data_IF_153467244858
#
_entry.id   IF_153467244858
#
_cell.length_a   1.000
_cell.length_b   1.000
_cell.length_c   1.000
_cell.angle_alpha   90.00
_cell.angle_beta   90.00
_cell.angle_gamma   90.00
#
_symmetry.space_group_name_H-M   'P 1'
#
loop_
_entity.id
_entity.type
_entity.pdbx_description
1 polymer ?
#
# COMPACT_ATOMS: atom_id res chain seq x y z
N UNK A 1 20.52 -37.10 27.19
CA UNK A 1 21.08 -35.83 25.91
C UNK A 1 19.89 -35.83 24.96
N UNK A 2 18.67 -35.08 25.24
CA UNK A 2 17.34 -34.52 24.46
C UNK A 2 18.00 -34.42 23.36
N UNK A 3 18.49 -35.26 22.22
CA UNK A 3 18.96 -34.46 20.56
C UNK A 3 17.67 -33.85 20.47
N UNK A 4 17.74 -32.33 20.54
CA UNK A 4 17.26 -31.28 19.42
C UNK A 4 16.72 -31.48 18.40
N UNK A 5 15.28 -32.45 18.25
CA UNK A 5 14.86 -32.89 17.08
C UNK A 5 14.76 -31.71 16.17
N UNK A 6 15.81 -31.48 15.04
CA UNK A 6 16.02 -30.56 14.55
C UNK A 6 14.64 -30.64 13.25
N UNK A 7 13.74 -29.83 12.86
CA UNK A 7 12.63 -30.09 12.08
C UNK A 7 13.13 -29.76 10.81
N UNK A 8 13.33 -29.75 9.94
CA UNK A 8 14.23 -29.61 8.34
C UNK A 8 12.99 -29.01 7.51
N UNK A 9 11.57 -28.88 8.49
CA UNK A 9 10.53 -27.97 7.36
C UNK A 9 10.48 -26.66 8.06
N UNK A 10 11.24 -26.52 9.16
CA UNK A 10 11.31 -24.97 9.19
C UNK A 10 12.32 -24.20 7.96
N UNK A 11 13.55 -24.73 7.78
CA UNK A 11 14.56 -24.17 6.98
C UNK A 11 14.16 -24.02 5.43
N UNK A 12 13.23 -25.02 4.96
CA UNK A 12 11.90 -24.61 3.81
C UNK A 12 11.51 -23.84 3.68
N UNK A 13 10.33 -23.54 4.97
CA UNK A 13 9.79 -22.33 4.64
C UNK A 13 9.94 -21.46 5.21
N UNK A 14 10.47 -20.89 5.87
CA UNK A 14 11.41 -19.88 6.83
C UNK A 14 12.99 -19.56 5.75
N UNK A 15 12.93 -18.37 4.65
CA UNK A 15 14.26 -18.15 4.06
C UNK A 15 15.34 -16.95 4.88
N UNK A 16 14.78 -16.20 5.36
CA UNK A 16 15.70 -15.34 6.38
C UNK A 16 15.03 -15.39 7.58
N UNK A 17 15.47 -13.94 8.42
CA UNK A 17 15.17 -13.38 9.49
C UNK A 17 14.04 -12.91 9.61
N UNK A 18 13.69 -11.98 8.90
CA UNK A 18 12.34 -11.16 8.48
C UNK A 18 11.33 -11.69 7.49
N UNK A 19 11.34 -13.25 7.15
CA UNK A 19 10.79 -13.70 6.35
C UNK A 19 9.10 -13.77 7.22
N UNK A 20 8.75 -12.45 7.67
CA UNK A 20 7.07 -12.82 7.75
C UNK A 20 5.79 -13.99 7.37
N UNK A 21 6.22 -14.07 6.14
CA UNK A 21 5.72 -14.69 5.30
C UNK A 21 5.86 -16.18 5.90
N UNK A 22 7.10 -16.70 5.70
CA UNK A 22 7.64 -18.42 6.11
C UNK A 22 7.53 -18.67 7.33
N UNK A 23 7.14 -17.58 8.13
CA UNK A 23 7.00 -17.37 9.59
C UNK A 23 5.08 -17.90 9.75
N UNK A 24 4.42 -17.50 8.84
CA UNK A 24 3.12 -17.74 9.04
C UNK A 24 2.72 -19.07 8.33
N UNK A 25 3.59 -19.33 7.40
CA UNK A 25 3.32 -20.39 6.34
C UNK A 25 3.83 -21.75 7.94
N UNK A 26 5.25 -21.78 8.30
CA UNK A 26 5.66 -22.43 9.55
C UNK A 26 4.63 -22.55 10.54
N UNK A 27 4.08 -21.43 11.23
CA UNK A 27 2.96 -21.52 12.26
C UNK A 27 1.38 -22.63 11.65
N UNK A 28 1.48 -22.21 10.44
CA UNK A 28 -0.16 -23.20 9.75
C UNK A 28 0.42 -24.70 9.19
N UNK A 29 2.45 -24.93 9.05
CA UNK A 29 2.44 -26.27 9.26
C UNK A 29 2.25 -26.60 10.57
N UNK A 30 2.14 -26.22 11.54
CA UNK A 30 2.71 -26.67 13.06
C UNK A 30 1.04 -26.88 13.36
N UNK A 31 -0.02 -26.40 13.12
CA UNK A 31 -1.41 -26.29 12.88
C UNK A 31 -1.91 -27.36 12.27
N UNK A 32 -1.30 -27.99 11.18
CA UNK A 32 -1.69 -28.95 10.49
C UNK A 32 -1.00 -30.37 10.74
N UNK A 33 -0.27 -30.35 11.42
CA UNK A 33 0.56 -30.95 12.49
C UNK A 33 -0.79 -31.50 14.10
N UNK A 34 -0.88 -30.49 14.78
CA UNK A 34 -1.48 -30.61 15.86
C UNK A 34 -2.84 -31.27 15.24
N UNK A 35 -3.38 -30.80 14.44
CA UNK A 35 -4.69 -31.80 13.50
C UNK A 35 -4.53 -32.76 13.42
N UNK A 36 -3.52 -33.15 12.68
CA UNK A 36 -3.32 -34.82 12.55
C UNK A 36 -3.14 -35.31 13.62
N UNK A 37 -2.39 -35.29 14.78
CA UNK A 37 -1.94 -35.85 16.06
C UNK A 37 -3.57 -36.13 16.73
N UNK A 38 -4.41 -35.06 17.03
CA UNK A 38 -5.53 -34.95 17.52
C UNK A 38 -5.77 -35.86 16.73
N UNK A 39 -6.68 -36.03 15.62
CA UNK A 39 -7.37 -36.80 14.77
C UNK A 39 -7.02 -38.05 14.68
N UNK A 40 -5.60 -38.68 14.38
CA UNK A 40 -4.97 -39.94 14.44
C UNK A 40 -5.25 -40.49 16.16
N UNK A 41 -4.79 -39.95 17.54
CA UNK A 41 -5.41 -40.04 18.24
C UNK A 41 -6.68 -40.22 19.04
N UNK A 42 -7.92 -39.41 17.85
CA UNK A 42 -8.94 -39.75 17.72
C UNK A 42 -9.22 -40.89 17.80
N UNK A 43 -8.50 -41.53 16.43
CA UNK A 43 -9.28 -42.55 15.83
C UNK A 43 -8.45 -44.15 16.34
N UNK A 44 -7.19 -44.38 16.83
CA UNK A 44 -6.41 -44.88 17.34
C UNK A 44 -6.30 -45.18 18.90
N UNK A 45 -6.56 -44.00 19.61
CA UNK A 45 -6.92 -44.08 21.03
C UNK A 45 -5.72 -44.10 21.46
N UNK A 46 -4.36 -43.94 20.61
CA UNK A 46 -3.25 -43.68 21.36
C UNK A 46 -2.71 -42.34 20.38
N UNK A 47 -1.25 -42.19 21.02
CA UNK A 47 -0.65 -41.47 20.01
C UNK A 47 0.42 -42.53 18.66
N UNK A 48 0.49 -41.78 17.81
CA UNK A 48 1.44 -42.11 16.70
C UNK A 48 2.93 -43.03 16.99
N UNK A 49 2.91 -43.89 16.38
CA UNK A 49 4.06 -44.28 16.47
C UNK A 49 5.58 -43.84 15.64
N UNK A 50 6.57 -44.05 16.28
CA UNK A 50 7.89 -43.16 14.90
C UNK A 50 7.85 -43.50 13.63
N UNK A 51 7.09 -44.96 13.25
CA UNK A 51 6.65 -45.06 11.71
C UNK A 51 5.77 -44.40 11.09
N UNK A 52 4.63 -43.91 11.93
CA UNK A 52 3.29 -43.31 11.45
C UNK A 52 3.87 -41.75 11.08
N UNK A 53 4.73 -41.38 12.22
CA UNK A 53 5.22 -39.87 12.49
C UNK A 53 6.07 -39.86 10.93
N UNK A 54 6.49 -40.78 10.47
CA UNK A 54 7.66 -40.32 9.65
C UNK A 54 6.83 -40.54 8.33
N UNK A 55 5.90 -41.55 8.07
CA UNK A 55 4.72 -41.23 6.76
C UNK A 55 4.07 -40.26 7.20
N UNK A 56 3.79 -39.29 8.06
CA UNK A 56 3.19 -38.22 8.00
C UNK A 56 4.46 -37.14 7.27
N UNK A 57 5.44 -37.31 7.81
CA UNK A 57 6.81 -36.62 7.28
C UNK A 57 6.78 -36.44 6.10
N UNK A 58 6.19 -37.52 5.08
CA UNK A 58 6.98 -37.67 3.72
C UNK A 58 5.51 -36.94 3.00
N UNK A 59 4.90 -36.69 3.36
CA UNK A 59 3.41 -36.25 3.38
C UNK A 59 3.79 -34.82 2.71
N UNK A 60 4.51 -33.83 3.09
CA UNK A 60 5.50 -32.46 3.04
C UNK A 60 6.35 -32.44 1.90
N UNK A 61 5.79 -32.67 0.93
CA UNK A 61 6.01 -32.43 -0.80
C UNK A 61 6.72 -30.84 -0.71
N UNK A 62 7.62 -30.25 -1.20
CA UNK A 62 7.92 -28.95 -1.57
C UNK A 62 6.62 -28.51 -2.22
N UNK A 63 5.63 -28.85 -3.22
CA UNK A 63 4.40 -28.41 -3.37
C UNK A 63 3.54 -28.32 -2.43
N UNK A 64 3.70 -29.63 -1.17
CA UNK A 64 2.55 -29.22 -0.20
C UNK A 64 3.13 -27.40 0.99
N UNK A 65 4.70 -27.57 0.68
CA UNK A 65 5.14 -26.91 1.83
C UNK A 65 4.96 -25.06 0.58
N UNK A 66 4.59 -25.06 -0.64
CA UNK A 66 4.97 -23.84 -1.37
C UNK A 66 3.27 -23.54 -0.99
N UNK A 67 2.09 -24.53 -0.73
CA UNK A 67 0.92 -24.10 -0.45
C UNK A 67 0.56 -23.44 0.66
N UNK A 68 1.29 -23.68 1.46
CA UNK A 68 1.39 -23.40 2.88
C UNK A 68 2.14 -21.64 2.96
N UNK A 69 2.60 -21.46 1.88
CA UNK A 69 3.50 -20.21 1.66
C UNK A 69 2.58 -19.45 1.02
N UNK A 70 1.40 -19.79 -0.07
CA UNK A 70 0.49 -19.27 -1.30
C UNK A 70 -0.42 -18.49 0.08
N UNK A 71 -0.77 -19.52 1.01
CA UNK A 71 -1.80 -19.61 1.82
C UNK A 71 -1.41 -18.39 3.48
N UNK A 72 -0.08 -18.42 3.54
CA UNK A 72 0.06 -17.69 3.99
C UNK A 72 0.34 -15.63 3.50
N UNK A 73 1.13 -15.79 1.89
CA UNK A 73 0.37 -14.57 1.11
C UNK A 73 -0.59 -13.84 1.64
N UNK A 74 -1.52 -15.00 1.03
CA UNK A 74 -3.40 -14.53 1.15
C UNK A 74 -3.60 -13.89 2.53
N UNK A 75 -3.35 -14.67 3.35
CA UNK A 75 -3.44 -13.83 4.82
C UNK A 75 -3.33 -12.69 5.38
N UNK A 76 -1.83 -12.77 4.70
CA UNK A 76 -1.06 -11.09 5.11
C UNK A 76 -1.79 -9.96 4.16
N UNK A 77 -1.91 -10.50 2.77
CA UNK A 77 -2.62 -9.26 1.93
C UNK A 77 -3.74 -9.42 2.24
N UNK A 78 -4.74 -9.96 2.63
CA UNK A 78 -5.51 -9.46 3.30
C UNK A 78 -5.89 -8.88 4.45
N UNK A 79 -4.98 -9.45 5.34
CA UNK A 79 -4.70 -8.48 6.51
C UNK A 79 -4.47 -6.70 6.32
N UNK A 80 -3.62 -6.62 5.39
CA UNK A 80 -2.86 -5.62 4.88
C UNK A 80 -4.36 -4.67 4.56
N UNK A 81 -5.19 -5.14 2.90
CA UNK A 81 -6.56 -4.71 3.07
C UNK A 81 -6.96 -4.18 3.91
N UNK A 82 -7.18 -5.10 4.87
CA UNK A 82 -8.64 -4.42 5.95
C UNK A 82 -7.76 -3.46 6.62
N UNK A 83 -6.07 -3.42 7.02
CA UNK A 83 -5.55 -2.10 7.51
C UNK A 83 -5.69 -0.99 7.00
N UNK A 84 -5.58 -1.07 5.73
CA UNK A 84 -5.54 0.21 4.38
C UNK A 84 -7.15 0.65 4.71
N UNK A 85 -7.89 -0.12 4.45
CA UNK A 85 -9.22 0.19 4.64
C UNK A 85 -9.85 0.89 6.05
N UNK A 86 -9.22 0.60 6.99
CA UNK A 86 -9.60 1.14 7.99
C UNK A 86 -8.79 2.43 8.41
N UNK A 87 -7.43 2.85 7.84
CA UNK A 87 -6.83 3.86 7.30
C UNK A 87 -7.29 5.23 6.58
N UNK A 88 -7.94 4.40 5.09
CA UNK A 88 -8.53 5.18 4.15
C UNK A 88 -9.09 6.83 4.75
N UNK A 89 -9.95 6.82 5.78
CA UNK A 89 -10.38 7.72 6.24
C UNK A 89 -9.24 9.16 6.65
N UNK A 90 -8.62 8.66 7.39
CA UNK A 90 -7.64 9.49 8.05
C UNK A 90 -6.80 9.43 7.04
N UNK A 91 -6.05 8.94 6.16
CA UNK A 91 -5.00 9.56 4.94
C UNK A 91 -6.04 10.44 4.66
N UNK A 92 -7.44 10.42 4.10
CA UNK A 92 -8.24 11.65 3.04
C UNK A 92 -7.96 12.59 3.95
N UNK A 93 -8.03 12.86 5.43
CA UNK A 93 -8.35 14.16 6.05
C UNK A 93 -7.37 14.89 6.06
N UNK A 94 -5.97 13.90 6.13
CA UNK A 94 -4.67 14.48 6.05
C UNK A 94 -3.93 14.94 5.27
N UNK A 95 -4.30 14.48 3.94
CA UNK A 95 -4.56 14.89 2.83
C UNK A 95 -5.39 15.93 2.74
N UNK A 96 -5.85 16.50 3.04
CA UNK A 96 -6.67 17.29 2.92
C UNK A 96 -6.36 18.57 4.04
N UNK A 97 -6.08 18.49 4.47
CA UNK A 97 -5.64 19.09 5.81
C UNK A 97 -4.07 19.84 5.43
N UNK A 98 -3.22 18.41 5.02
CA UNK A 98 -1.83 19.47 4.64
C UNK A 98 -1.91 20.13 2.86
N UNK A 99 -3.41 19.94 2.45
CA UNK A 99 -3.48 20.79 1.16
C UNK A 99 -3.32 22.17 1.46
N UNK A 100 -2.74 23.04 -0.14
CA UNK A 100 -2.73 24.15 0.72
C UNK A 100 -3.88 25.45 1.34
N UNK A 101 -3.50 26.21 1.84
CA UNK A 101 -4.34 26.81 3.04
C UNK A 101 -5.58 27.76 1.46
N UNK A 102 -6.89 27.44 1.62
CA UNK A 102 -7.50 27.71 0.97
C UNK A 102 -7.88 29.46 0.59
N UNK A 103 -6.99 30.52 2.00
CA UNK A 103 -7.24 31.41 1.42
C UNK A 103 -5.95 32.01 0.83
N UNK A 104 -5.14 31.46 0.42
CA UNK A 104 -4.30 31.71 -0.44
C UNK A 104 -4.42 31.52 -2.00
N UNK A 105 -5.46 31.09 -2.61
CA UNK A 105 -6.11 30.46 -3.32
C UNK A 105 -7.15 31.46 -3.62
N UNK A 106 -7.79 32.01 -2.87
CA UNK A 106 -8.48 32.96 -2.57
C UNK A 106 -8.40 34.30 -3.24
N UNK A 107 -6.82 34.58 -2.43
CA UNK A 107 -6.11 35.61 -2.68
C UNK A 107 -5.44 36.14 -4.26
N UNK A 108 -4.96 34.57 -4.59
CA UNK A 108 -4.37 34.83 -5.40
C UNK A 108 -5.56 34.78 -6.66
N UNK A 109 -6.47 34.91 -6.52
CA UNK A 109 -7.79 35.14 -7.61
C UNK A 109 -8.33 36.66 -6.99
N UNK A 110 -8.47 36.97 -6.17
CA UNK A 110 -8.16 38.68 -6.02
C UNK A 110 -7.36 39.40 -6.41
N UNK A 111 -6.52 39.35 -6.56
CA UNK A 111 -5.26 39.72 -6.52
C UNK A 111 -5.15 40.02 -8.03
N UNK A 112 -5.30 38.62 -8.54
CA UNK A 112 -5.50 38.89 -10.49
C UNK A 112 -6.50 39.27 -10.83
N UNK A 113 -7.71 39.41 -10.40
CA UNK A 113 -9.05 40.59 -10.85
C UNK A 113 -8.77 41.77 -10.92
N UNK A 114 -8.36 42.04 -9.57
CA UNK A 114 -8.01 43.44 -9.24
C UNK A 114 -6.67 44.09 -10.34
N UNK A 115 -5.56 43.18 -10.55
CA UNK A 115 -4.71 43.76 -11.73
C UNK A 115 -5.09 43.63 -12.64
N UNK A 116 -6.14 43.02 -13.72
CA UNK A 116 -6.89 42.76 -14.73
C UNK A 116 -7.43 44.28 -14.74
N UNK A 117 -8.35 44.32 -13.61
CA UNK A 117 -8.96 45.65 -13.32
C UNK A 117 -8.32 47.30 -13.65
N UNK A 118 -7.07 47.28 -12.84
CA UNK A 118 -6.04 48.28 -13.08
C UNK A 118 -5.48 48.39 -14.48
N UNK A 119 -5.00 47.59 -15.19
CA UNK A 119 -4.87 47.34 -16.70
C UNK A 119 -5.79 47.86 -17.37
N UNK A 120 -6.95 47.68 -17.06
CA UNK A 120 -8.16 48.39 -17.99
C UNK A 120 -8.14 49.69 -17.98
N UNK A 121 -7.93 49.75 -16.82
CA UNK A 121 -8.25 51.55 -16.38
C UNK A 121 -6.66 51.91 -17.38
N UNK A 122 -5.49 51.59 -16.93
CA UNK A 122 -4.30 52.41 -17.36
C UNK A 122 -4.77 52.32 -19.03
N UNK A 123 -4.90 51.25 -19.60
CA UNK A 123 -4.77 51.61 -21.00
C UNK A 123 -5.75 52.14 -21.62
N UNK A 124 -7.61 52.27 -20.93
CA UNK A 124 -8.65 53.57 -21.12
C UNK A 124 -8.11 54.54 -20.91
N UNK A 125 -7.46 55.18 -20.29
CA UNK A 125 -6.65 56.05 -20.07
C UNK A 125 -5.36 56.31 -20.79
N UNK A 126 -4.98 55.67 -21.23
CA UNK A 126 -3.83 55.99 -22.39
C UNK A 126 -4.68 55.91 -23.44
N UNK A 127 -5.61 55.63 -23.57
CA UNK A 127 -6.62 55.80 -24.90
C UNK A 127 -7.05 56.77 -24.62
N UNK A 128 -7.54 57.66 -23.87
CA UNK A 128 -8.46 59.16 -23.69
C UNK A 128 -7.05 60.07 -23.92
N UNK A 129 -5.83 59.94 -23.38
CA UNK A 129 -4.70 60.57 -23.52
C UNK A 129 -4.24 60.58 -24.80
N UNK A 130 -3.97 59.71 -25.02
CA UNK A 130 -3.23 59.58 -26.86
C UNK A 130 -3.59 59.27 -27.80
N UNK A 131 -5.42 59.34 -28.00
CA UNK A 131 -6.56 59.44 -28.93
C UNK A 131 -6.11 58.33 -29.98
N UNK A 132 -5.57 59.18 -30.81
CA UNK A 132 -5.59 58.70 -32.37
C UNK A 132 -4.07 58.36 -32.39
N UNK A 133 -2.91 58.86 -31.71
CA UNK A 133 -1.63 58.20 -31.76
C UNK A 133 -1.07 57.08 -31.63
N UNK A 134 -1.72 56.84 -29.97
CA UNK A 134 -1.67 55.64 -29.66
C UNK A 134 -2.19 54.24 -30.85
N UNK A 135 -3.40 54.26 -31.41
CA UNK A 135 -3.64 53.47 -32.28
C UNK A 135 -2.85 53.32 -33.27
N UNK A 136 -2.62 54.47 -33.72
CA UNK A 136 -1.29 54.47 -35.19
C UNK A 136 0.04 53.90 -34.50
N UNK A 137 0.47 54.02 -33.60
CA UNK A 137 1.49 53.54 -32.83
C UNK A 137 1.78 52.24 -32.86
N UNK A 138 0.45 51.40 -32.49
CA UNK A 138 0.01 49.93 -32.52
C UNK A 138 0.19 49.45 -33.24
N UNK A 139 -0.81 49.81 -34.38
CA UNK A 139 -0.93 49.26 -35.63
C UNK A 139 0.74 49.24 -36.36
N UNK A 140 1.34 50.53 -36.69
CA UNK A 140 2.92 50.16 -37.09
C UNK A 140 3.47 49.58 -36.64
N UNK A 141 3.34 48.94 -35.23
CA UNK A 141 4.07 47.50 -34.48
C UNK A 141 3.59 46.77 -34.97
N UNK A 142 2.32 46.08 -35.55
CA UNK A 142 1.75 45.09 -35.82
C UNK A 142 1.50 45.16 -37.41
N UNK A 143 1.76 46.04 -38.34
CA UNK A 143 2.23 45.89 -39.84
C UNK A 143 3.72 45.80 -40.22
N UNK A 144 4.45 45.44 -39.33
CA UNK A 144 6.07 44.68 -40.06
C UNK A 144 6.24 43.33 -39.98
#
# INVERSE_FOLDING_TARGET
MATTDYNPVFDQLVRASDDIEGFIAYGLYKQAKREWLLDHRAREGRAPTMAELRGFSRQWTPTTLQAFRETADGALSAYAQITLEDQTPSIQRDALLQGRPLWKDILIGVISALSYSVILVIAAFLLKIFGNDFVDAVTALKGR
#
